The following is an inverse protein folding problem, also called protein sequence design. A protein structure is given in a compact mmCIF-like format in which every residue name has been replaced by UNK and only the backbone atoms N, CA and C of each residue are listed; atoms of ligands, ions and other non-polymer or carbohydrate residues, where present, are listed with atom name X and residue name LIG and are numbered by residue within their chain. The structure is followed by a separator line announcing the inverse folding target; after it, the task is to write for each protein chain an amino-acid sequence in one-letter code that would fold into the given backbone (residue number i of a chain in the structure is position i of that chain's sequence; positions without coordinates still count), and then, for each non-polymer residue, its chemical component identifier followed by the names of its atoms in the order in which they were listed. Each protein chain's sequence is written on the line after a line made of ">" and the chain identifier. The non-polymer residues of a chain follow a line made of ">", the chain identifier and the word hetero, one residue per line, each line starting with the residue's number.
data_IF_841475659859
#
_entry.id   IF_841475659859
#
_cell.length_a   1.000
_cell.length_b   1.000
_cell.length_c   1.000
_cell.angle_alpha   90.00
_cell.angle_beta   90.00
_cell.angle_gamma   90.00
#
_symmetry.space_group_name_H-M   'P 1'
#
loop_
_entity.id
_entity.type
_entity.pdbx_description
1 polymer ?
#
# COMPACT_ATOMS: atom_id res chain seq x y z
N UNK A 1 8.25 -0.10 -7.57
CA UNK A 1 9.14 -0.68 -7.10
C UNK A 1 9.44 -2.15 -8.00
N UNK A 2 8.77 -2.08 -9.03
CA UNK A 2 8.86 -3.42 -10.01
C UNK A 2 10.50 -3.26 -9.65
N UNK A 3 11.39 -2.43 -10.35
CA UNK A 3 12.83 -2.32 -10.15
C UNK A 3 13.25 -3.47 -8.82
N UNK A 4 12.86 -2.89 -7.78
CA UNK A 4 13.01 -3.71 -6.38
C UNK A 4 12.58 -5.27 -6.02
N UNK A 5 11.08 -4.97 -6.68
CA UNK A 5 10.00 -6.37 -6.67
C UNK A 5 10.90 -7.82 -7.41
N UNK A 6 11.71 -7.14 -8.92
CA UNK A 6 12.34 -8.33 -9.59
C UNK A 6 14.32 -8.22 -9.16
N UNK A 7 14.85 -7.32 -8.85
CA UNK A 7 16.22 -7.21 -8.95
C UNK A 7 16.72 -7.24 -7.45
N UNK A 8 15.71 -7.01 -6.58
CA UNK A 8 16.08 -6.68 -4.88
C UNK A 8 16.78 -8.19 -4.40
N UNK A 9 16.29 -9.46 -5.39
CA UNK A 9 17.09 -10.87 -4.76
C UNK A 9 18.40 -10.84 -5.04
N UNK A 10 18.70 -10.13 -5.90
CA UNK A 10 20.30 -10.33 -6.72
C UNK A 10 21.32 -9.06 -6.11
N UNK A 11 20.38 -7.85 -5.71
CA UNK A 11 21.37 -7.39 -4.86
C UNK A 11 20.61 -6.76 -3.38
N UNK A 12 21.01 -7.77 -2.27
CA UNK A 12 20.00 -7.71 -0.69
C UNK A 12 20.48 -5.75 -0.62
N UNK A 13 21.17 -5.17 -0.84
CA UNK A 13 21.45 -4.01 -0.41
C UNK A 13 19.78 -2.33 -0.99
N UNK A 14 19.47 -3.19 -2.12
CA UNK A 14 17.78 -2.71 -2.48
C UNK A 14 16.86 -3.24 -2.18
N UNK A 15 16.88 -4.41 -1.81
CA UNK A 15 16.10 -5.65 -1.22
C UNK A 15 14.94 -4.69 0.30
N UNK A 16 13.57 -5.69 0.08
CA UNK A 16 12.72 -5.31 1.40
C UNK A 16 13.25 -6.10 2.32
N UNK A 17 12.93 -5.09 3.68
CA UNK A 17 12.75 -5.68 5.01
C UNK A 17 12.25 -7.01 5.03
N UNK A 18 12.33 -8.37 5.80
CA UNK A 18 11.46 -9.53 5.80
C UNK A 18 10.37 -9.60 6.25
N UNK A 19 10.18 -8.47 7.34
CA UNK A 19 8.68 -8.09 8.21
C UNK A 19 9.48 -6.71 8.60
N UNK A 20 9.64 -7.63 9.47
CA UNK A 20 10.27 -6.00 10.73
C UNK A 20 11.47 -6.04 10.02
N UNK A 21 11.91 -4.39 10.20
CA UNK A 21 12.90 -3.77 9.91
C UNK A 21 12.55 -2.67 8.85
N UNK A 22 13.91 -1.89 8.50
CA UNK A 22 13.63 -0.80 7.29
C UNK A 22 14.78 -0.56 6.82
N UNK A 23 15.13 -0.95 5.56
CA UNK A 23 15.67 -0.69 4.16
C UNK A 23 15.69 0.21 3.65
N UNK A 24 16.43 0.53 2.36
CA UNK A 24 16.47 2.06 1.52
C UNK A 24 15.24 1.90 0.59
N UNK A 25 14.86 0.68 -0.07
CA UNK A 25 13.23 0.37 -0.46
C UNK A 25 12.27 0.45 -0.11
N UNK A 26 12.55 0.55 1.20
CA UNK A 26 10.83 0.85 2.23
C UNK A 26 10.60 2.22 2.16
N UNK A 27 11.68 3.24 1.83
CA UNK A 27 11.52 4.43 2.18
C UNK A 27 10.67 4.62 0.58
N UNK A 28 10.87 4.33 -0.29
CA UNK A 28 11.01 4.68 -1.69
C UNK A 28 9.15 5.09 -1.98
N UNK A 29 8.61 3.98 -1.58
CA UNK A 29 7.01 4.50 -1.56
C UNK A 29 6.73 5.80 -0.13
N UNK A 30 6.57 6.00 0.63
CA UNK A 30 7.02 7.32 1.27
C UNK A 30 7.11 8.35 0.96
N UNK A 31 8.33 8.45 0.43
CA UNK A 31 9.21 9.61 -0.46
C UNK A 31 8.07 9.93 -1.26
N UNK A 32 7.53 9.14 -2.17
CA UNK A 32 6.51 9.47 -3.40
C UNK A 32 5.42 9.97 -2.97
N UNK A 33 4.81 9.49 -2.12
CA UNK A 33 3.26 10.03 -1.77
C UNK A 33 3.54 11.79 -1.02
N UNK A 34 4.51 11.36 0.03
CA UNK A 34 5.11 12.80 0.35
C UNK A 34 4.93 13.78 -0.96
N UNK A 35 6.18 13.66 -1.80
CA UNK A 35 6.23 14.55 -2.71
C UNK A 35 4.95 14.77 -3.55
N UNK A 36 3.65 14.37 -3.94
CA UNK A 36 2.65 14.03 -4.70
C UNK A 36 2.10 14.77 -3.65
N UNK A 37 1.80 15.14 -2.14
CA UNK A 37 1.29 15.63 -1.22
C UNK A 37 1.92 17.17 -1.37
N UNK A 38 3.03 17.91 -0.67
CA UNK A 38 4.21 18.50 -1.67
C UNK A 38 3.16 19.30 -3.07
N UNK A 39 3.16 18.58 -3.65
CA UNK A 39 2.70 19.15 -5.49
C UNK A 39 1.49 19.55 -5.09
N UNK A 40 0.92 18.77 -4.68
CA UNK A 40 -0.94 19.35 -4.28
C UNK A 40 -0.89 20.84 -3.28
N UNK A 41 -0.11 20.67 -2.37
CA UNK A 41 0.06 21.85 -1.91
C UNK A 41 0.22 23.30 -2.43
N UNK A 42 1.17 22.91 -3.47
CA UNK A 42 1.96 24.11 -4.22
C UNK A 42 0.91 24.76 -5.15
N UNK A 43 0.20 23.49 -6.23
CA UNK A 43 -0.79 23.37 -7.20
C UNK A 43 -1.86 24.12 -6.56
N UNK A 44 -2.46 24.04 -6.11
CA UNK A 44 -3.96 24.10 -5.62
C UNK A 44 -3.95 25.94 -4.69
N UNK A 45 -2.82 26.24 -4.54
CA UNK A 45 -2.81 27.15 -3.53
C UNK A 45 -3.69 28.79 -4.23
N UNK A 46 -4.10 29.12 -4.89
CA UNK A 46 -5.58 29.44 -6.09
C UNK A 46 -6.48 28.21 -6.44
N UNK A 47 -7.52 28.14 -6.35
CA UNK A 47 -8.41 27.47 -6.72
C UNK A 47 -9.80 28.58 -7.05
N UNK A 48 -9.23 28.78 -8.48
CA UNK A 48 -10.65 30.02 -8.82
C UNK A 48 -11.97 29.31 -9.38
N UNK A 49 -12.12 27.88 -9.79
CA UNK A 49 -13.29 27.18 -9.67
C UNK A 49 -13.14 25.92 -9.02
N UNK A 50 -13.59 25.38 -7.73
CA UNK A 50 -13.62 24.29 -7.57
C UNK A 50 -14.11 23.04 -8.13
N UNK A 51 -15.23 23.39 -8.86
CA UNK A 51 -16.19 22.18 -9.45
C UNK A 51 -14.75 21.64 -10.75
N UNK A 52 -14.32 22.56 -11.58
CA UNK A 52 -12.98 22.60 -12.70
C UNK A 52 -11.99 21.62 -12.00
N UNK A 53 -11.72 22.11 -11.06
CA UNK A 53 -10.46 21.59 -10.19
C UNK A 53 -10.82 20.39 -9.83
N UNK A 54 -11.84 20.03 -9.21
CA UNK A 54 -12.27 18.16 -9.15
C UNK A 54 -12.79 17.69 -10.47
N UNK A 55 -13.15 18.06 -11.32
CA UNK A 55 -13.34 17.44 -12.41
C UNK A 55 -11.68 16.62 -13.07
N UNK A 56 -10.78 17.53 -12.82
CA UNK A 56 -9.29 17.83 -13.77
C UNK A 56 -8.27 16.57 -12.10
N UNK A 57 -8.64 16.57 -10.83
CA UNK A 57 -8.62 15.45 -10.38
C UNK A 57 -9.12 14.60 -10.50
N UNK A 58 -10.21 13.96 -10.60
CA UNK A 58 -10.86 12.81 -10.82
C UNK A 58 -11.07 11.99 -12.21
N UNK A 59 -10.68 13.09 -13.24
CA UNK A 59 -9.81 12.35 -14.31
C UNK A 59 -8.43 11.66 -14.42
N UNK A 60 -7.70 12.59 -13.47
CA UNK A 60 -6.06 12.38 -13.69
C UNK A 60 -6.17 10.97 -12.61
N UNK A 61 -7.01 11.18 -11.47
CA UNK A 61 -7.09 9.31 -10.65
C UNK A 61 -7.25 8.30 -11.69
N UNK A 62 -8.47 9.16 -11.95
CA UNK A 62 -8.65 7.92 -12.95
C UNK A 62 -7.87 6.99 -13.81
N UNK A 63 -7.35 8.25 -15.04
CA UNK A 63 -6.08 7.51 -15.44
C UNK A 63 -5.08 6.80 -14.91
N UNK A 64 -4.59 7.42 -13.96
CA UNK A 64 -3.20 7.12 -12.83
C UNK A 64 -3.94 5.75 -12.39
N UNK A 65 -4.91 5.04 -12.10
CA UNK A 65 -5.66 3.86 -11.77
C UNK A 65 -5.67 3.06 -12.66
N UNK A 66 -6.42 3.33 -13.76
CA UNK A 66 -6.10 2.49 -15.03
C UNK A 66 -5.12 1.82 -15.19
N UNK A 67 -4.30 2.83 -15.51
CA UNK A 67 -2.74 2.40 -15.71
C UNK A 67 -2.30 1.64 -14.67
N UNK A 68 -2.27 2.44 -13.48
CA UNK A 68 -2.01 0.98 -12.65
C UNK A 68 -2.20 -0.47 -12.57
N UNK A 69 -3.79 -0.73 -13.11
CA UNK A 69 -4.31 -1.59 -13.26
C UNK A 69 -3.94 -2.61 -14.23
N UNK A 70 -3.16 -1.46 -15.41
CA UNK A 70 -3.19 -2.39 -17.08
C UNK A 70 -1.58 -2.91 -16.31
N UNK A 71 -1.00 -2.37 -15.70
CA UNK A 71 0.81 -2.53 -15.32
C UNK A 71 0.99 -3.43 -14.50
N UNK A 72 0.15 -3.27 -13.31
CA UNK A 72 0.35 -4.28 -12.18
C UNK A 72 -0.55 -5.42 -12.08
N UNK A 73 -2.18 -5.59 -12.75
CA UNK A 73 -2.95 -6.15 -12.26
C UNK A 73 -2.80 -7.33 -13.15
N UNK A 74 -2.03 -7.93 -13.83
CA UNK A 74 -1.60 -9.19 -13.98
C UNK A 74 -1.50 -9.31 -15.79
N UNK A 75 -1.65 -8.25 -16.05
CA UNK A 75 -1.08 -8.48 -17.94
C UNK A 75 0.45 -8.92 -17.88
N UNK A 76 1.10 -8.63 -17.34
CA UNK A 76 2.50 -9.55 -17.22
C UNK A 76 2.70 -10.53 -16.50
N UNK A 77 1.82 -11.51 -16.36
CA UNK A 77 2.27 -12.71 -15.99
C UNK A 77 3.17 -13.47 -16.53
N UNK A 78 4.12 -14.05 -16.21
CA UNK A 78 5.26 -14.93 -16.84
C UNK A 78 6.47 -14.11 -17.23
N UNK A 79 7.40 -13.56 -16.75
CA UNK A 79 8.61 -12.93 -16.98
C UNK A 79 9.34 -14.30 -17.72
N UNK A 80 8.84 -15.36 -17.52
CA UNK A 80 9.69 -16.90 -17.54
C UNK A 80 8.91 -17.64 -18.52
N UNK A 81 7.43 -17.34 -18.34
CA UNK A 81 6.73 -18.55 -19.22
C UNK A 81 5.93 -17.69 -20.75
N UNK A 82 6.23 -17.46 -21.81
CA UNK A 82 6.29 -16.67 -22.74
C UNK A 82 4.42 -16.50 -23.13
N UNK A 83 3.35 -16.97 -21.54
CA UNK A 83 1.93 -16.88 -21.61
C UNK A 83 1.11 -15.16 -21.01
N UNK A 84 1.36 -14.51 -22.39
CA UNK A 84 0.43 -13.46 -22.22
C UNK A 84 -1.15 -13.71 -22.29
N UNK A 85 -1.51 -12.76 -21.40
CA UNK A 85 -2.98 -12.79 -20.81
C UNK A 85 -3.89 -12.21 -20.01
N UNK A 86 -5.06 -11.99 -19.78
CA UNK A 86 -5.48 -11.29 -18.49
C UNK A 86 -6.01 -11.94 -18.10
N UNK A 87 -5.55 -12.86 -17.02
CA UNK A 87 -6.76 -13.79 -16.18
C UNK A 87 -7.11 -12.75 -14.91
N UNK A 88 -8.39 -12.09 -15.69
CA UNK A 88 -9.67 -11.45 -14.33
C UNK A 88 -9.83 -11.65 -13.18
N UNK A 89 -9.87 -13.32 -13.21
CA UNK A 89 -9.80 -14.17 -11.10
C UNK A 89 -8.36 -14.05 -10.91
N UNK A 90 -6.97 -13.13 -10.89
CA UNK A 90 -6.18 -12.69 -10.66
C UNK A 90 -5.27 -12.08 -10.65
N UNK A 91 -6.67 -11.00 -10.94
CA UNK A 91 -6.39 -9.75 -11.23
C UNK A 91 -5.85 -8.84 -9.40
N UNK A 92 -4.36 -8.23 -9.42
CA UNK A 92 -4.10 -7.28 -8.38
C UNK A 92 -4.57 -5.91 -8.14
N UNK A 93 -5.76 -5.66 -7.56
CA UNK A 93 -6.78 -4.23 -8.04
C UNK A 93 -6.00 -3.34 -6.82
N UNK A 94 -5.33 -3.51 -5.96
CA UNK A 94 -4.44 -2.12 -5.07
C UNK A 94 -3.14 -2.58 -5.53
N UNK A 95 -2.46 -1.66 -6.50
CA UNK A 95 -1.13 -1.88 -6.55
C UNK A 95 -0.27 -0.19 -5.99
N UNK A 96 0.99 0.07 -6.60
CA UNK A 96 1.46 1.16 -6.30
C UNK A 96 1.01 2.43 -7.26
N UNK A 97 0.83 2.50 -8.29
CA UNK A 97 0.01 3.81 -9.02
C UNK A 97 -1.36 3.59 -8.41
N UNK A 98 -1.89 2.49 -8.09
CA UNK A 98 -3.37 2.90 -7.49
C UNK A 98 -3.40 3.79 -6.14
N UNK A 99 -2.37 3.47 -5.17
CA UNK A 99 -2.01 3.94 -3.66
C UNK A 99 -1.62 5.22 -4.04
N UNK A 100 -0.62 5.31 -5.03
CA UNK A 100 -0.71 7.24 -6.01
C UNK A 100 -1.81 7.89 -5.84
N UNK A 101 -2.72 7.50 -6.70
CA UNK A 101 -3.79 7.76 -7.21
C UNK A 101 -4.74 8.05 -6.01
N UNK A 102 -4.64 7.09 -5.23
CA UNK A 102 -5.55 7.62 -3.74
C UNK A 102 -4.93 8.84 -3.07
N UNK A 103 -4.02 8.78 -2.75
CA UNK A 103 -2.97 9.40 -1.98
C UNK A 103 -3.19 10.90 -2.84
N UNK A 104 -2.82 11.14 -4.25
CA UNK A 104 -3.46 12.49 -5.16
C UNK A 104 -4.81 12.82 -4.67
N UNK A 105 -6.05 11.96 -4.75
CA UNK A 105 -7.26 12.13 -4.92
C UNK A 105 -7.63 12.70 -3.48
N UNK A 106 -7.19 11.65 -2.18
CA UNK A 106 -7.57 12.64 -0.65
C UNK A 106 -6.65 13.88 -0.28
N UNK A 107 -5.67 13.81 -0.82
CA UNK A 107 -4.98 15.23 -0.72
C UNK A 107 -5.60 16.13 -1.54
N UNK A 108 -5.91 16.16 -2.84
CA UNK A 108 -6.49 17.22 -3.37
C UNK A 108 -7.92 17.53 -3.21
N UNK A 109 -8.77 16.65 -2.85
CA UNK A 109 -10.03 17.09 -2.51
C UNK A 109 -9.85 17.50 -0.83
N UNK A 110 -8.99 17.15 -0.31
CA UNK A 110 -8.97 18.08 1.24
C UNK A 110 -8.63 19.55 0.95
N UNK A 111 -7.92 19.85 -0.22
CA UNK A 111 -7.40 21.38 -0.29
C UNK A 111 -8.67 21.72 -1.03
N UNK A 112 -9.00 21.21 -2.41
CA UNK A 112 -10.06 21.97 -2.72
C UNK A 112 -11.35 22.56 -2.22
N UNK A 113 -11.44 21.55 -0.98
CA UNK A 113 -13.24 21.73 -0.38
C UNK A 113 -12.69 22.29 1.09
N UNK A 114 -11.56 21.97 2.14
CA UNK A 114 -11.27 22.39 2.84
C UNK A 114 -10.88 23.54 3.44
N UNK A 115 -10.10 23.79 2.55
CA UNK A 115 -9.54 25.22 2.30
C UNK A 115 -9.82 26.49 1.97
N UNK A 116 -10.00 27.69 2.58
CA UNK A 116 -10.34 28.64 2.04
C UNK A 116 -8.85 29.97 1.74
N UNK A 117 -9.97 30.89 1.05
CA UNK A 117 -8.84 31.57 0.46
C UNK A 117 -8.53 32.84 0.89
N UNK A 118 -8.63 32.28 2.52
CA UNK A 118 -7.83 33.51 3.36
C UNK A 118 -6.30 33.61 3.46
N UNK A 119 -6.14 34.87 3.63
CA UNK A 119 -4.26 35.27 3.87
C UNK A 119 -3.71 34.51 5.26
N UNK A 120 -2.58 34.44 5.05
CA UNK A 120 -2.22 34.06 6.42
C UNK A 120 -1.02 34.98 6.60
N UNK A 121 -1.72 35.49 8.03
CA UNK A 121 -0.73 36.65 8.42
C UNK A 121 0.18 36.11 9.81
N UNK A 122 -0.30 34.85 10.39
CA UNK A 122 0.32 34.83 11.49
C UNK A 122 -0.18 33.27 11.76
N UNK A 123 0.82 32.61 12.60
CA UNK A 123 0.68 31.04 13.15
C UNK A 123 -0.47 30.85 13.88
N UNK A 124 -1.14 31.70 14.20
CA UNK A 124 -2.63 31.18 14.60
C UNK A 124 -3.53 31.23 13.38
N UNK A 125 -3.24 32.07 12.20
CA UNK A 125 -4.25 31.70 10.95
C UNK A 125 -3.67 30.68 10.14
N UNK A 126 -2.61 30.23 10.44
CA UNK A 126 -1.80 29.48 9.70
C UNK A 126 -2.64 27.72 9.96
N UNK A 127 -2.66 27.81 11.29
CA UNK A 127 -3.54 26.68 12.25
C UNK A 127 -5.19 26.52 11.60
N UNK A 128 -5.54 27.93 12.03
CA UNK A 128 -7.18 28.08 11.66
C UNK A 128 -7.13 27.53 10.45
N UNK A 129 -6.37 28.37 9.40
CA UNK A 129 -6.59 27.54 8.13
C UNK A 129 -6.61 26.29 8.19
N UNK A 130 -5.93 25.38 8.01
CA UNK A 130 -5.48 23.90 8.24
C UNK A 130 -5.87 22.53 9.19
N UNK A 131 -7.04 23.34 9.96
CA UNK A 131 -7.34 22.31 11.59
C UNK A 131 -7.70 21.08 10.72
N UNK A 132 -9.06 21.89 9.54
CA UNK A 132 -9.90 20.47 8.88
C UNK A 132 -9.14 19.28 8.59
N UNK A 133 -8.15 19.88 7.87
CA UNK A 133 -7.15 18.96 7.07
C UNK A 133 -6.04 18.24 7.96
N UNK A 134 -6.12 18.60 9.58
CA UNK A 134 -5.11 17.88 10.36
C UNK A 134 -6.24 17.03 11.58
N UNK A 135 -7.63 17.38 11.37
CA UNK A 135 -8.50 16.77 11.80
C UNK A 135 -8.83 15.40 11.11
N UNK A 136 -9.19 15.58 9.53
CA UNK A 136 -9.12 14.42 8.98
C UNK A 136 -8.35 13.44 9.08
N UNK A 137 -6.88 14.04 9.18
CA UNK A 137 -5.64 13.38 9.28
C UNK A 137 -5.51 12.64 10.18
N UNK A 138 -5.65 12.71 11.95
CA UNK A 138 -5.94 12.45 13.02
C UNK A 138 -7.14 11.52 12.74
N UNK A 139 -8.42 11.71 12.23
CA UNK A 139 -9.20 10.89 12.09
C UNK A 139 -8.93 9.47 11.38
N UNK A 140 -8.26 9.38 9.98
CA UNK A 140 -7.94 8.20 9.56
C UNK A 140 -7.02 8.06 10.33
N UNK A 141 -6.32 8.05 10.78
CA UNK A 141 -5.02 7.92 11.62
C UNK A 141 -5.67 6.72 12.88
N UNK A 142 -6.81 7.22 13.72
CA UNK A 142 -7.33 6.51 14.83
C UNK A 142 -8.10 5.82 14.05
N UNK A 143 -9.09 5.45 12.59
CA UNK A 143 -9.52 4.67 12.20
C UNK A 143 -8.80 3.32 12.03
N UNK A 144 -7.57 3.90 11.47
CA UNK A 144 -6.44 2.84 11.07
C UNK A 144 -6.11 1.90 12.41
N UNK A 145 -5.52 2.89 13.34
CA UNK A 145 -5.00 2.35 14.57
C UNK A 145 -5.97 1.29 15.46
N UNK A 146 -7.38 1.57 15.53
CA UNK A 146 -8.66 0.77 16.07
C UNK A 146 -8.25 -0.22 15.57
N UNK A 147 -8.70 -0.15 13.69
CA UNK A 147 -8.54 -1.48 12.73
C UNK A 147 -6.96 -2.48 12.89
N UNK A 148 -6.39 -1.81 13.27
CA UNK A 148 -5.07 -2.61 13.33
C UNK A 148 -5.31 -3.31 14.59
N UNK A 149 -5.24 -2.96 15.42
CA UNK A 149 -5.53 -3.00 17.31
C UNK A 149 -6.53 -4.09 17.64
N UNK A 150 -7.74 -3.55 16.98
CA UNK A 150 -8.87 -3.80 17.29
C UNK A 150 -9.84 -4.58 16.97
N UNK A 151 -9.34 -5.18 15.67
CA UNK A 151 -9.78 -5.87 14.34
C UNK A 151 -9.61 -7.72 15.12
N UNK A 152 -10.54 -8.40 15.14
CA UNK A 152 -10.11 -9.98 15.18
C UNK A 152 -9.92 -10.80 14.32
N UNK A 153 -8.56 -11.67 14.19
CA UNK A 153 -8.20 -12.58 13.11
C UNK A 153 -8.52 -14.03 13.22
N UNK A 154 -9.35 -14.40 12.91
CA UNK A 154 -10.45 -15.81 12.94
C UNK A 154 -9.06 -16.57 12.16
N UNK A 155 -9.28 -17.96 12.03
CA UNK A 155 -8.86 -18.96 11.44
C UNK A 155 -8.53 -18.99 9.81
N UNK A 156 -8.23 -19.10 8.85
CA UNK A 156 -8.33 -19.21 7.69
C UNK A 156 -7.86 -20.26 7.12
N UNK A 157 -8.11 -20.46 5.75
CA UNK A 157 -7.12 -21.66 4.52
C UNK A 157 -7.32 -20.81 3.55
N UNK A 158 -6.36 -21.91 2.90
CA UNK A 158 -5.94 -21.46 1.70
C UNK A 158 -5.42 -22.45 1.16
N UNK A 159 -5.57 -22.77 -0.57
CA UNK A 159 -5.55 -24.00 -1.36
C UNK A 159 -3.93 -23.80 -2.03
N UNK A 160 -3.10 -25.10 -1.52
CA UNK A 160 -1.64 -25.18 -2.13
C UNK A 160 -1.64 -25.89 -3.45
N UNK A 161 -0.63 -25.65 -4.56
CA UNK A 161 -0.11 -26.59 -5.70
C UNK A 161 0.68 -27.65 -5.17
N UNK A 162 0.70 -28.62 -6.02
CA UNK A 162 1.98 -29.31 -5.26
C UNK A 162 3.02 -29.04 -6.37
N UNK A 163 4.34 -29.17 -5.51
CA UNK A 163 5.57 -28.89 -7.07
C UNK A 163 6.06 -30.09 -7.86
N UNK A 164 5.29 -31.06 -7.73
CA UNK A 164 5.90 -32.15 -8.66
C UNK A 164 4.82 -32.52 -9.48
N UNK A 165 5.70 -32.46 -11.03
CA UNK A 165 4.81 -31.92 -11.92
C UNK A 165 3.91 -33.30 -12.55
N UNK A 166 3.99 -34.51 -11.76
CA UNK A 166 3.44 -35.67 -12.49
C UNK A 166 1.52 -35.95 -12.04
N UNK A 167 1.52 -35.06 -11.08
CA UNK A 167 -0.36 -34.99 -10.74
C UNK A 167 -0.42 -33.77 -10.44
N UNK A 168 -1.53 -32.97 -10.72
CA UNK A 168 -2.43 -31.79 -10.32
C UNK A 168 -2.95 -31.81 -8.65
N UNK A 169 -2.12 -32.08 -7.63
CA UNK A 169 -2.51 -32.07 -6.78
C UNK A 169 -2.81 -31.02 -5.50
N UNK A 170 -4.00 -30.28 -4.99
CA UNK A 170 -4.31 -29.68 -4.35
C UNK A 170 -4.29 -29.79 -3.21
N UNK A 171 -3.74 -29.65 -2.04
CA UNK A 171 -4.16 -29.44 -0.55
C UNK A 171 -4.46 -28.32 0.31
N UNK A 172 -5.43 -28.65 0.92
CA UNK A 172 -5.87 -27.08 2.16
C UNK A 172 -5.20 -27.01 3.00
N UNK A 173 -4.90 -25.86 3.35
CA UNK A 173 -3.63 -25.78 4.45
C UNK A 173 -4.51 -24.72 5.83
N UNK A 174 -4.81 -24.91 6.76
CA UNK A 174 -5.20 -23.99 7.90
C UNK A 174 -4.54 -23.94 9.02
N UNK A 175 -4.17 -21.79 8.72
CA UNK A 175 -3.70 -21.43 9.62
C UNK A 175 -4.62 -20.73 10.84
N UNK A 176 -3.77 -21.00 11.55
CA UNK A 176 -4.68 -20.75 12.87
C UNK A 176 -4.26 -19.38 13.82
N UNK A 177 -4.69 -18.53 13.55
CA UNK A 177 -4.56 -16.68 14.32
C UNK A 177 -5.67 -16.77 15.46
N UNK A 178 -6.51 -16.71 15.62
CA UNK A 178 -7.54 -16.76 16.92
C UNK A 178 -7.11 -15.24 17.69
N UNK A 179 -6.30 -14.34 17.24
CA UNK A 179 -6.06 -13.60 17.76
C UNK A 179 -6.92 -11.69 17.62
N UNK A 180 -6.23 -10.74 18.60
CA UNK A 180 -6.14 -9.52 18.42
C UNK A 180 -4.86 -8.19 17.86
N UNK A 181 -4.67 -7.77 17.08
CA UNK A 181 -3.57 -6.84 17.12
C UNK A 181 -1.99 -7.09 17.37
N UNK A 182 -2.23 -8.58 16.59
CA UNK A 182 -1.04 -9.18 16.11
C UNK A 182 -0.06 -8.44 14.80
N UNK A 183 1.28 -7.98 14.76
CA UNK A 183 1.33 -7.33 13.68
C UNK A 183 2.04 -8.40 12.79
N UNK A 184 2.52 -9.23 13.36
CA UNK A 184 2.93 -10.80 12.94
C UNK A 184 2.38 -11.07 11.65
N UNK A 185 2.94 -11.80 10.57
CA UNK A 185 2.44 -12.36 9.71
C UNK A 185 1.97 -13.59 9.76
N UNK A 186 1.03 -14.66 9.44
CA UNK A 186 0.03 -14.02 8.69
C UNK A 186 -0.90 -13.34 9.31
N UNK A 187 -1.32 -13.47 10.65
CA UNK A 187 -2.14 -13.28 11.24
C UNK A 187 -2.68 -11.65 11.75
N UNK A 188 -2.42 -10.64 10.75
CA UNK A 188 -2.37 -9.06 11.03
C UNK A 188 -3.49 -8.94 10.94
N UNK A 189 -4.02 -7.80 10.79
CA UNK A 189 -5.77 -7.13 10.95
C UNK A 189 -5.59 -7.00 9.70
N UNK A 190 -4.40 -6.32 8.61
CA UNK A 190 -4.20 -5.96 7.31
C UNK A 190 -4.65 -6.94 6.18
N UNK A 191 -3.99 -8.28 6.52
CA UNK A 191 -4.25 -9.28 5.95
C UNK A 191 -5.62 -9.49 5.75
N UNK A 192 -5.77 -9.83 6.92
CA UNK A 192 -7.72 -9.93 7.46
C UNK A 192 -8.22 -9.31 6.29
N UNK A 193 -8.18 -8.21 6.10
CA UNK A 193 -9.50 -7.13 5.49
C UNK A 193 -8.98 -7.47 4.30
N UNK A 194 -7.65 -7.29 3.67
CA UNK A 194 -7.42 -7.67 2.24
C UNK A 194 -8.35 -9.33 1.38
N UNK A 195 -8.23 -10.33 2.76
CA UNK A 195 -8.73 -11.78 2.46
C UNK A 195 -10.19 -11.90 2.38
N UNK A 196 -10.83 -10.95 3.39
CA UNK A 196 -12.24 -10.92 3.13
C UNK A 196 -12.93 -9.86 1.87
N UNK A 197 -12.06 -8.77 1.56
CA UNK A 197 -12.79 -7.88 0.95
C UNK A 197 -12.37 -8.26 -0.67
N UNK A 198 -10.86 -8.27 -1.37
CA UNK A 198 -10.31 -8.63 -1.96
C UNK A 198 -10.38 -10.28 -2.61
N UNK A 199 -10.16 -11.11 -1.85
CA UNK A 199 -9.89 -12.26 -1.83
C UNK A 199 -8.87 -12.82 -2.12
N UNK A 200 -9.12 -13.91 -1.68
CA UNK A 200 -7.35 -14.87 -1.53
C UNK A 200 -6.94 -14.92 -3.33
N UNK A 201 -7.36 -15.03 -4.50
CA UNK A 201 -7.38 -15.19 -5.82
C UNK A 201 -6.76 -13.84 -6.04
N UNK A 202 -6.80 -12.48 -5.28
CA UNK A 202 -6.65 -11.40 -5.96
C UNK A 202 -5.22 -11.13 -5.31
N UNK A 203 -4.93 -11.27 -3.87
CA UNK A 203 -3.44 -11.12 -2.98
C UNK A 203 -2.68 -11.26 -3.96
N UNK A 204 -1.57 -10.54 -3.81
CA UNK A 204 -0.29 -10.91 -3.87
C UNK A 204 0.20 -12.33 -3.74
N UNK A 205 1.02 -13.04 -4.60
CA UNK A 205 1.19 -15.00 -4.17
C UNK A 205 2.71 -14.88 -3.56
N UNK A 206 3.73 -13.85 -3.72
CA UNK A 206 5.19 -13.80 -3.48
C UNK A 206 5.54 -12.68 -2.59
N UNK A 207 4.64 -13.09 -0.86
CA UNK A 207 4.73 -12.43 0.08
C UNK A 207 6.39 -12.29 0.09
N UNK A 208 6.47 -10.76 0.57
CA UNK A 208 7.86 -10.51 0.94
C UNK A 208 8.32 -11.42 2.56
N UNK A 209 7.47 -12.05 3.41
CA UNK A 209 7.76 -12.58 4.46
C UNK A 209 8.36 -14.01 4.30
N UNK A 210 8.65 -14.72 2.88
CA UNK A 210 9.17 -15.96 2.87
C UNK A 210 10.36 -15.57 2.95
N UNK A 211 11.19 -14.72 2.78
CA UNK A 211 12.54 -14.71 3.31
C UNK A 211 12.99 -14.47 4.89
N UNK A 212 11.74 -14.31 5.72
CA UNK A 212 12.04 -14.30 7.11
C UNK A 212 13.02 -15.54 7.49
N UNK A 213 13.60 -15.35 8.78
CA UNK A 213 14.41 -16.62 9.26
C UNK A 213 13.65 -18.40 9.54
N UNK A 214 11.74 -17.97 9.51
CA UNK A 214 11.38 -18.64 9.63
C UNK A 214 10.91 -19.73 8.33
N UNK A 215 11.33 -18.66 7.26
CA UNK A 215 10.70 -19.14 5.92
C UNK A 215 11.74 -19.54 4.99
N UNK A 216 12.67 -18.82 5.43
CA UNK A 216 14.15 -19.09 4.47
C UNK A 216 15.48 -19.58 5.55
N UNK A 217 16.14 -20.68 5.03
CA UNK A 217 17.59 -21.14 5.11
C UNK A 217 18.64 -20.03 4.88
N UNK A 218 17.72 -19.06 4.24
CA UNK A 218 19.35 -18.02 3.88
C UNK A 218 18.82 -16.53 3.93
N UNK A 219 17.77 -16.50 5.09
CA UNK A 219 17.50 -15.31 5.56
C UNK A 219 18.70 -13.88 5.76
N UNK A 220 18.57 -12.67 5.41
CA UNK A 220 17.05 -12.12 4.71
C UNK A 220 17.11 -12.15 3.08
N UNK A 221 17.40 -13.53 2.69
CA UNK A 221 17.72 -13.79 0.73
C UNK A 221 16.93 -15.11 0.89
N UNK A 222 16.28 -14.50 -0.52
CA UNK A 222 15.66 -16.39 -0.89
C UNK A 222 16.17 -17.14 -0.70
N UNK A 223 15.11 -18.40 -0.38
CA UNK A 223 16.14 -19.77 -0.16
C UNK A 223 14.95 -20.80 0.15
N UNK A 224 15.42 -22.22 0.06
CA UNK A 224 14.71 -23.21 0.47
C UNK A 224 14.13 -23.45 1.47
N UNK A 225 12.65 -23.49 2.03
CA UNK A 225 12.22 -23.38 3.15
C UNK A 225 12.75 -24.47 4.33
N UNK A 226 12.69 -24.01 5.48
CA UNK A 226 13.77 -24.82 6.39
C UNK A 226 13.07 -25.67 6.85
N UNK A 227 13.52 -26.74 7.33
CA UNK A 227 12.51 -28.43 7.55
C UNK A 227 11.88 -28.72 8.36
N UNK A 228 11.30 -27.26 9.11
CA UNK A 228 10.49 -27.12 10.41
C UNK A 228 9.58 -25.54 9.81
N UNK A 229 9.67 -25.26 8.60
CA UNK A 229 9.43 -23.99 8.24
C UNK A 229 7.52 -23.75 8.32
N UNK A 230 6.92 -23.04 9.57
CA UNK A 230 5.44 -22.65 9.21
C UNK A 230 5.15 -23.07 8.38
N UNK A 231 3.86 -23.70 8.25
CA UNK A 231 2.81 -23.60 6.72
C UNK A 231 2.72 -22.85 6.36
N UNK A 232 2.39 -21.60 6.94
CA UNK A 232 1.95 -20.02 6.22
C UNK A 232 3.13 -19.50 6.03
N UNK A 233 4.15 -20.18 5.40
CA UNK A 233 5.16 -19.19 4.75
C UNK A 233 4.87 -19.10 3.55
N UNK A 234 3.76 -19.87 2.73
CA UNK A 234 3.60 -19.79 1.43
C UNK A 234 2.42 -19.52 1.36
N UNK A 235 1.73 -18.82 2.68
CA UNK A 235 0.25 -18.36 2.16
C UNK A 235 0.58 -16.97 1.39
N UNK A 236 -0.54 -16.86 0.65
CA UNK A 236 -0.25 -15.27 -0.01
C UNK A 236 -0.99 -13.45 0.96
N UNK A 237 -0.24 -12.63 0.88
CA UNK A 237 -0.24 -11.68 1.23
C UNK A 237 0.35 -10.16 0.69
N UNK A 238 -1.02 -10.19 0.69
CA UNK A 238 -0.50 -8.54 -0.04
C UNK A 238 -0.28 -7.09 0.95
N UNK A 239 0.79 -6.47 0.69
CA UNK A 239 1.46 -5.16 1.44
C UNK A 239 0.60 -3.94 1.11
N UNK A 240 0.26 -3.89 0.15
CA UNK A 240 -0.62 -2.66 -0.66
C UNK A 240 -1.73 -2.78 -0.64
N UNK A 241 -2.60 -3.68 0.16
CA UNK A 241 -3.88 -3.65 0.17
C UNK A 241 -4.95 -2.57 0.98
N UNK A 242 -6.16 -2.70 1.46
CA UNK A 242 -6.97 -1.85 1.54
C UNK A 242 -6.65 -1.24 3.44
N UNK A 243 -6.74 -1.75 3.87
CA UNK A 243 -5.91 -1.38 5.29
C UNK A 243 -5.22 -0.28 4.76
N UNK A 244 -3.41 -0.58 4.26
CA UNK A 244 -2.78 -0.31 3.95
C UNK A 244 -2.75 1.39 2.99
N UNK A 245 -3.74 1.27 2.44
CA UNK A 245 -4.35 2.10 1.68
C UNK A 245 -4.50 3.73 2.90
N UNK A 246 -4.94 3.35 3.68
CA UNK A 246 -5.26 4.50 4.72
C UNK A 246 -4.02 5.33 5.09
N UNK A 247 -2.65 5.11 5.45
CA UNK A 247 -1.79 5.15 5.88
C UNK A 247 -1.17 5.76 4.31
N UNK A 248 -1.65 5.93 3.11
CA UNK A 248 -1.05 6.11 1.98
C UNK A 248 -2.13 7.74 1.93
N UNK A 249 -3.31 8.03 2.64
CA UNK A 249 -3.81 9.45 2.76
C UNK A 249 -2.88 10.04 3.84
N UNK A 250 -2.76 8.75 5.01
CA UNK A 250 -1.86 9.75 5.83
C UNK A 250 -0.69 11.09 5.48
N UNK A 251 0.20 9.96 4.45
CA UNK A 251 2.09 10.73 4.26
C UNK A 251 1.43 11.39 3.07
N UNK A 252 0.48 11.50 2.20
CA UNK A 252 -0.18 12.66 1.39
C UNK A 252 -0.30 13.84 1.93
N UNK A 253 -1.11 13.49 3.46
CA UNK A 253 -1.41 14.52 4.34
C UNK A 253 -0.39 15.20 4.88
N UNK A 254 0.81 14.69 5.09
CA UNK A 254 1.81 15.21 5.99
C UNK A 254 2.97 15.74 4.69
N UNK A 255 3.00 15.29 3.27
CA UNK A 255 3.40 16.36 2.39
C UNK A 255 2.86 17.71 1.89
N UNK A 256 1.25 17.58 1.71
CA UNK A 256 0.41 18.21 1.79
C UNK A 256 0.74 19.58 2.76
N UNK A 257 1.00 19.34 3.72
CA UNK A 257 1.25 20.13 4.89
C UNK A 257 2.58 21.13 4.62
N UNK A 258 3.20 20.27 4.37
CA UNK A 258 5.02 20.81 4.53
C UNK A 258 4.87 22.00 2.98
N UNK A 259 4.39 21.16 1.94
CA UNK A 259 3.86 22.02 0.33
C UNK A 259 3.45 23.22 1.20
N UNK A 260 2.53 23.38 2.41
CA UNK A 260 2.22 24.75 2.74
C UNK A 260 2.83 25.39 3.41
N UNK A 261 3.74 24.71 4.19
CA UNK A 261 4.87 25.60 4.75
C UNK A 261 6.11 26.24 3.92
N UNK A 262 5.87 25.33 2.80
CA UNK A 262 7.22 26.16 1.60
C UNK A 262 6.15 27.46 1.26
N UNK A 263 4.95 27.53 1.16
CA UNK A 263 4.43 28.48 0.39
C UNK A 263 3.98 29.86 0.98
N UNK A 264 4.14 29.76 2.47
CA UNK A 264 3.97 30.61 3.64
C UNK A 264 5.26 31.26 4.39
N UNK A 265 6.47 30.20 4.30
CA UNK A 265 7.84 30.35 4.73
C UNK A 265 8.60 30.85 3.78
N UNK A 266 8.51 31.92 3.14
CA UNK A 266 9.35 32.69 1.71
C UNK A 266 10.96 32.82 2.49
N UNK A 267 11.79 31.53 1.87
CA UNK A 267 12.87 31.77 1.93
C UNK A 267 13.43 32.76 1.23
#
# INVERSE_FOLDING_TARGET
>A
MILVDDVGGVFPSINHSPWFGVTLADFVMPYFLFGVGVSVGLVFKKVPNRVDATKKVLLRTIKLFVLGVLLQGGYFHGSHDLTYGVNVRKIRWLGMLQRISLGYLFASMSEIWLVDNSAVESIMAFVKKYHFQWMVALIVCAVYMCLLYGLFVPDWTFERQCVTPSYNCSYTQTVHCGVRGSLDPPCNAVGFVDRVLLGLEHMYQHPLYIITEQCSVNSPDYGPLPPKAPYWCLAPFDPEGILSSLMVAITSFIGLHFGHVLLHVKV
#
